data_IF_690301647064
#
_entry.id   IF_690301647064
#
_cell.length_a   1.000
_cell.length_b   1.000
_cell.length_c   1.000
_cell.angle_alpha   90.00
_cell.angle_beta   90.00
_cell.angle_gamma   90.00
#
_symmetry.space_group_name_H-M   'P 1'
#
loop_
_entity.id
_entity.type
_entity.pdbx_description
1 polymer ?
#
# COMPACT_ATOMS: atom_id res chain seq x y z
N UNK A 1 58.22 -61.04 -0.89
CA UNK A 1 57.01 -61.38 -0.68
C UNK A 1 56.34 -59.65 -0.26
N UNK A 2 55.35 -59.50 -1.14
CA UNK A 2 54.60 -58.40 -1.06
C UNK A 2 53.47 -57.98 -0.21
N UNK A 3 54.25 -56.60 -0.30
CA UNK A 3 53.35 -55.50 0.78
C UNK A 3 51.95 -55.42 1.04
N UNK A 4 51.25 -55.63 1.28
CA UNK A 4 49.90 -55.20 1.73
C UNK A 4 49.55 -53.93 2.64
N UNK A 5 49.63 -52.90 2.26
CA UNK A 5 49.19 -51.60 3.27
C UNK A 5 47.92 -51.55 2.80
N UNK A 6 46.82 -52.02 3.87
CA UNK A 6 45.55 -51.72 3.55
C UNK A 6 45.53 -49.55 4.19
N UNK A 7 45.08 -49.36 3.10
CA UNK A 7 44.58 -48.13 3.11
C UNK A 7 43.56 -47.89 3.47
N UNK A 8 43.52 -47.46 4.57
CA UNK A 8 41.80 -47.13 5.25
C UNK A 8 41.21 -45.33 4.53
N UNK A 9 40.55 -45.27 3.68
CA UNK A 9 39.88 -44.25 2.90
C UNK A 9 38.82 -44.20 3.58
N UNK A 10 39.01 -43.41 4.61
CA UNK A 10 37.95 -42.26 4.70
C UNK A 10 37.16 -41.20 4.15
N UNK A 11 36.30 -41.72 3.37
CA UNK A 11 35.74 -41.26 3.04
C UNK A 11 35.04 -39.77 3.66
N UNK A 12 35.51 -38.47 4.06
CA UNK A 12 34.82 -37.57 4.61
C UNK A 12 33.53 -36.82 3.71
N UNK A 13 32.54 -37.11 3.53
CA UNK A 13 31.34 -36.77 2.51
C UNK A 13 31.00 -35.43 3.58
N UNK A 14 31.80 -34.35 2.62
CA UNK A 14 31.17 -33.36 3.50
C UNK A 14 29.83 -33.25 3.29
N UNK A 15 29.36 -33.43 4.05
CA UNK A 15 27.41 -32.57 4.09
C UNK A 15 27.53 -31.32 4.17
N UNK A 16 27.68 -30.91 3.32
CA UNK A 16 26.86 -29.36 2.95
C UNK A 16 25.75 -29.34 3.36
N UNK A 17 25.64 -29.51 4.96
CA UNK A 17 23.96 -28.93 5.42
C UNK A 17 23.30 -27.99 4.53
N UNK A 18 22.66 -28.30 3.50
CA UNK A 18 22.13 -27.68 2.90
C UNK A 18 21.50 -26.69 3.55
N UNK A 19 22.03 -25.34 3.70
CA UNK A 19 20.81 -23.87 4.13
C UNK A 19 19.43 -23.73 3.50
N UNK A 20 18.77 -23.86 3.81
CA UNK A 20 17.32 -23.83 3.18
C UNK A 20 17.07 -22.71 2.88
N UNK A 21 16.30 -22.37 2.25
CA UNK A 21 15.40 -21.08 1.55
C UNK A 21 15.36 -19.90 2.63
N UNK A 22 14.72 -20.73 3.56
CA UNK A 22 13.82 -20.06 5.03
C UNK A 22 15.02 -19.83 5.79
N UNK A 23 16.69 -20.03 5.75
CA UNK A 23 17.14 -20.13 6.84
C UNK A 23 17.73 -18.83 6.28
N UNK A 24 18.32 -19.26 5.15
CA UNK A 24 19.04 -17.64 4.17
C UNK A 24 17.82 -16.51 3.56
N UNK A 25 16.63 -16.88 3.84
CA UNK A 25 15.97 -15.20 4.22
C UNK A 25 16.23 -14.66 5.30
N UNK A 26 16.21 -15.83 6.29
CA UNK A 26 15.89 -14.78 8.22
C UNK A 26 17.50 -14.91 8.26
N UNK A 27 18.45 -15.28 7.55
CA UNK A 27 19.66 -14.79 8.11
C UNK A 27 20.39 -13.56 7.36
N UNK A 28 19.83 -12.90 5.94
CA UNK A 28 19.77 -11.93 5.36
C UNK A 28 19.08 -10.77 5.68
N UNK A 29 17.78 -11.25 6.56
CA UNK A 29 16.38 -10.14 7.11
C UNK A 29 16.22 -10.02 8.33
N UNK A 30 17.89 -10.49 9.17
CA UNK A 30 18.29 -10.52 10.93
C UNK A 30 18.03 -8.77 10.72
N UNK A 31 17.41 -7.75 10.20
CA UNK A 31 17.54 -6.57 10.97
C UNK A 31 15.87 -6.16 10.93
N UNK A 32 16.20 -4.68 11.07
CA UNK A 32 15.07 -3.97 11.02
C UNK A 32 15.50 -2.49 10.66
N UNK A 33 15.34 -2.17 9.22
CA UNK A 33 15.83 -1.13 8.83
C UNK A 33 15.83 0.93 9.41
N UNK A 34 14.80 0.36 9.78
CA UNK A 34 14.08 2.03 11.36
C UNK A 34 15.37 1.71 12.44
N UNK A 35 16.04 0.73 12.86
CA UNK A 35 16.67 0.79 13.77
C UNK A 35 17.82 0.50 13.43
N UNK A 36 18.80 1.38 12.02
CA UNK A 36 19.98 1.00 11.62
C UNK A 36 19.79 2.41 11.35
N UNK A 37 20.87 3.24 11.17
CA UNK A 37 22.03 4.09 10.48
C UNK A 37 22.13 3.85 9.02
N UNK A 38 21.88 5.14 8.17
CA UNK A 38 22.43 4.71 6.92
C UNK A 38 23.09 4.27 6.72
N UNK A 39 24.51 4.31 6.68
CA UNK A 39 25.99 3.31 6.88
C UNK A 39 25.83 1.75 7.19
N UNK A 40 24.92 1.71 8.01
CA UNK A 40 24.33 0.31 8.65
C UNK A 40 23.57 -0.43 7.74
N UNK A 41 22.67 0.56 7.21
CA UNK A 41 21.73 -0.05 6.10
C UNK A 41 22.58 -0.35 4.74
N UNK A 42 23.34 0.39 4.36
CA UNK A 42 24.23 0.46 3.50
C UNK A 42 25.16 -0.90 3.74
N UNK A 43 25.63 -1.65 4.57
CA UNK A 43 26.27 -2.74 4.56
C UNK A 43 25.59 -3.74 4.87
N UNK A 44 24.45 -3.79 4.85
CA UNK A 44 22.96 -4.57 4.71
C UNK A 44 22.76 -5.12 3.06
N UNK A 45 23.12 -3.71 2.10
CA UNK A 45 22.62 -4.12 0.99
C UNK A 45 23.11 -5.23 -0.17
N UNK A 46 24.46 -5.13 -0.23
CA UNK A 46 25.15 -6.38 -0.76
C UNK A 46 24.30 -7.64 -0.60
N UNK A 47 24.13 -8.20 0.81
CA UNK A 47 23.36 -9.58 1.15
C UNK A 47 21.79 -9.74 0.07
N UNK A 48 21.61 -8.49 0.47
CA UNK A 48 19.96 -8.40 -0.20
C UNK A 48 20.16 -8.47 -2.11
N UNK A 49 21.13 -7.46 -2.10
CA UNK A 49 21.31 -7.50 -3.46
C UNK A 49 21.92 -8.95 -4.33
N UNK A 50 22.64 -9.63 -3.90
CA UNK A 50 23.26 -10.96 -4.08
C UNK A 50 21.82 -12.32 -3.90
N UNK A 51 21.04 -11.67 -3.05
CA UNK A 51 19.71 -12.87 -2.74
C UNK A 51 18.42 -12.48 -3.78
N UNK A 52 18.48 -10.96 -4.08
CA UNK A 52 17.55 -10.78 -5.58
C UNK A 52 18.50 -11.29 -6.38
N UNK A 53 19.42 -11.14 -6.63
CA UNK A 53 20.20 -11.81 -8.10
C UNK A 53 19.95 -13.21 -7.82
N UNK A 54 20.16 -13.77 -7.20
CA UNK A 54 19.85 -14.97 -6.76
C UNK A 54 18.36 -15.89 -7.39
N UNK A 55 17.68 -15.07 -7.12
CA UNK A 55 16.46 -15.60 -7.37
C UNK A 55 15.69 -14.89 -8.60
N UNK A 56 16.22 -14.08 -9.05
CA UNK A 56 16.20 -13.27 -10.42
C UNK A 56 16.62 -14.10 -11.60
N UNK A 57 18.13 -14.58 -11.01
CA UNK A 57 18.30 -15.41 -11.82
C UNK A 57 17.86 -16.72 -12.74
N UNK A 58 17.45 -17.12 -11.78
CA UNK A 58 16.96 -18.78 -11.36
C UNK A 58 15.67 -18.62 -11.16
N UNK A 59 14.31 -18.62 -12.06
CA UNK A 59 13.12 -18.25 -11.47
C UNK A 59 12.58 -19.71 -11.95
N UNK A 60 13.30 -20.37 -12.43
CA UNK A 60 12.52 -21.97 -12.69
C UNK A 60 12.83 -22.74 -11.07
N UNK A 61 14.09 -22.21 -10.76
CA UNK A 61 14.16 -23.01 -8.86
C UNK A 61 13.45 -22.16 -7.86
N UNK A 62 13.55 -21.18 -7.95
CA UNK A 62 13.45 -20.28 -6.49
C UNK A 62 12.09 -19.93 -7.05
N UNK A 63 11.68 -19.46 -7.80
CA UNK A 63 10.32 -18.62 -7.95
C UNK A 63 8.90 -18.99 -6.65
N UNK A 64 8.78 -20.38 -7.04
CA UNK A 64 8.13 -21.35 -5.91
C UNK A 64 8.45 -21.39 -4.76
N UNK A 65 9.68 -21.50 -4.54
CA UNK A 65 10.29 -21.24 -3.06
C UNK A 65 10.09 -19.61 -2.33
N UNK A 66 10.37 -18.88 -3.47
CA UNK A 66 9.58 -17.64 -2.72
C UNK A 66 8.26 -17.32 -2.48
N UNK A 67 7.18 -17.93 -3.23
CA UNK A 67 5.95 -17.86 -3.07
C UNK A 67 5.98 -18.58 -1.53
N UNK A 68 6.23 -19.56 -1.08
CA UNK A 68 6.30 -20.68 -0.33
C UNK A 68 6.43 -19.86 0.84
N UNK A 69 7.78 -18.90 0.80
CA UNK A 69 8.18 -17.95 2.33
C UNK A 69 6.85 -16.82 2.43
N UNK A 70 6.86 -16.11 1.04
CA UNK A 70 5.76 -15.01 1.17
C UNK A 70 4.62 -15.31 1.95
N UNK A 71 4.11 -17.18 1.28
CA UNK A 71 2.62 -17.30 2.09
C UNK A 71 3.23 -17.56 3.80
N UNK A 72 4.09 -17.36 4.33
CA UNK A 72 4.30 -17.84 5.74
C UNK A 72 4.27 -16.82 6.67
N UNK A 73 4.61 -16.96 7.94
CA UNK A 73 4.45 -15.94 8.90
C UNK A 73 5.50 -15.84 10.03
N UNK A 74 6.54 -16.46 9.57
CA UNK A 74 7.67 -16.67 10.02
C UNK A 74 8.68 -15.34 10.34
N UNK A 75 8.53 -14.86 9.39
CA UNK A 75 9.85 -13.90 8.71
C UNK A 75 9.91 -12.79 9.43
N UNK A 76 11.11 -11.95 8.85
CA UNK A 76 10.88 -10.63 9.78
C UNK A 76 10.27 -9.80 8.80
N UNK A 77 9.46 -8.83 9.14
CA UNK A 77 8.46 -8.27 9.16
C UNK A 77 8.92 -7.46 7.39
N UNK A 78 10.49 -7.03 7.42
CA UNK A 78 11.00 -6.07 6.14
C UNK A 78 10.98 -7.16 5.02
N UNK A 79 11.13 -8.25 5.59
CA UNK A 79 10.73 -9.38 4.24
C UNK A 79 9.81 -9.66 3.68
N UNK A 80 8.76 -9.03 3.98
CA UNK A 80 7.59 -9.67 3.65
C UNK A 80 7.22 -8.45 2.61
N UNK A 81 7.55 -6.82 2.62
CA UNK A 81 7.69 -6.33 1.53
C UNK A 81 8.70 -6.08 0.49
N UNK A 82 9.93 -6.04 1.05
CA UNK A 82 10.53 -6.33 -0.39
C UNK A 82 10.92 -7.32 -0.97
N UNK A 83 10.64 -9.00 -0.76
CA UNK A 83 10.32 -10.15 -0.94
C UNK A 83 8.78 -10.46 -2.06
N UNK A 84 8.30 -9.30 -1.52
CA UNK A 84 6.99 -8.91 -2.74
C UNK A 84 7.25 -7.94 -3.35
N UNK A 85 8.23 -7.17 -3.52
CA UNK A 85 9.06 -6.23 -4.70
C UNK A 85 9.34 -7.35 -5.51
N UNK A 86 10.36 -8.00 -4.86
CA UNK A 86 11.19 -9.33 -6.00
C UNK A 86 10.06 -10.09 -6.65
N UNK A 87 9.22 -10.65 -5.76
CA UNK A 87 7.93 -11.60 -6.55
C UNK A 87 7.51 -10.52 -7.99
N UNK A 88 6.87 -9.41 -7.49
CA UNK A 88 6.62 -8.26 -8.53
C UNK A 88 7.26 -7.97 -9.48
N UNK A 89 8.51 -7.87 -9.00
CA UNK A 89 9.68 -7.75 -10.74
C UNK A 89 9.89 -9.05 -11.14
N UNK A 90 9.29 -10.19 -10.90
CA UNK A 90 9.75 -10.89 -11.40
C UNK A 90 8.54 -11.82 -12.55
N UNK A 91 7.58 -10.92 -12.17
CA UNK A 91 6.00 -12.04 -12.60
C UNK A 91 5.04 -11.10 -12.91
N UNK A 92 4.45 -11.16 -13.84
CA UNK A 92 2.90 -10.26 -13.88
C UNK A 92 1.54 -11.01 -13.82
N UNK A 93 1.83 -12.22 -13.34
CA UNK A 93 0.53 -13.08 -12.80
C UNK A 93 -0.06 -12.37 -11.76
N UNK A 94 -1.83 -12.87 -11.98
CA UNK A 94 -2.55 -12.47 -11.17
C UNK A 94 -2.57 -13.08 -9.73
N UNK A 95 -2.36 -14.52 -9.59
CA UNK A 95 -2.29 -15.06 -8.17
C UNK A 95 -0.31 -14.46 -7.33
N UNK A 96 0.58 -14.21 -8.50
CA UNK A 96 1.24 -13.49 -7.26
C UNK A 96 0.93 -12.26 -7.21
N UNK A 97 0.13 -11.14 -7.94
CA UNK A 97 0.04 -9.94 -7.31
C UNK A 97 -0.66 -9.93 -6.14
N UNK A 98 -1.58 -10.58 -6.13
CA UNK A 98 -2.64 -11.61 -5.20
C UNK A 98 -1.67 -11.52 -3.74
N UNK A 99 -1.01 -12.21 -3.97
CA UNK A 99 0.15 -13.29 -2.73
C UNK A 99 1.07 -12.22 -1.81
N UNK A 100 1.69 -11.33 -3.34
CA UNK A 100 2.48 -9.62 -2.87
C UNK A 100 1.64 -8.92 -2.10
N UNK A 101 0.28 -8.68 -1.73
CA UNK A 101 -0.44 -7.74 -1.22
C UNK A 101 -1.36 -8.47 -0.09
N UNK A 102 -0.69 -9.75 0.12
CA UNK A 102 -1.35 -10.44 1.24
C UNK A 102 0.01 -10.52 2.22
N UNK A 103 1.13 -10.64 1.24
CA UNK A 103 2.71 -10.42 2.19
C UNK A 103 2.56 -9.01 2.34
N UNK A 104 2.73 -7.79 1.50
CA UNK A 104 2.43 -6.15 1.95
C UNK A 104 2.06 -6.37 3.20
N UNK A 105 0.61 -7.11 3.79
CA UNK A 105 0.12 -6.74 4.76
C UNK A 105 0.63 -6.62 6.24
N UNK A 106 1.90 -7.78 6.04
CA UNK A 106 2.72 -8.32 7.39
C UNK A 106 4.17 -7.26 7.28
N UNK A 107 4.07 -6.48 6.94
CA UNK A 107 5.56 -5.57 6.71
C UNK A 107 5.09 -4.97 7.86
N UNK A 108 6.17 -4.40 8.85
CA UNK A 108 6.21 -3.28 9.65
C UNK A 108 6.20 -1.97 8.86
N UNK A 109 5.50 -0.96 8.83
CA UNK A 109 5.37 0.48 8.38
C UNK A 109 6.69 1.56 8.87
N UNK A 110 7.09 1.28 10.11
CA UNK A 110 8.58 2.08 10.35
C UNK A 110 9.79 1.76 9.27
N UNK A 111 9.98 0.65 8.95
CA UNK A 111 10.85 -0.73 8.44
C UNK A 111 10.78 0.41 6.43
N UNK A 112 9.62 1.03 6.04
CA UNK A 112 9.68 1.05 4.60
C UNK A 112 9.69 2.38 4.45
N UNK A 113 9.82 2.81 3.39
CA UNK A 113 9.74 4.19 2.68
C UNK A 113 8.02 4.41 2.50
N UNK A 114 7.30 5.68 3.39
CA UNK A 114 5.99 5.79 3.31
C UNK A 114 5.14 6.20 1.67
N UNK A 115 6.22 6.45 1.18
CA UNK A 115 6.04 7.09 -0.59
C UNK A 115 6.33 5.95 -1.21
N UNK A 116 7.27 4.64 -1.32
CA UNK A 116 7.17 3.75 -2.00
C UNK A 116 5.96 3.01 -1.62
N UNK A 117 5.42 2.59 -0.05
CA UNK A 117 4.22 2.00 -0.02
C UNK A 117 3.09 2.66 -0.70
N UNK A 118 2.73 3.77 -0.46
CA UNK A 118 1.58 4.26 -1.26
C UNK A 118 1.72 4.03 -2.79
N UNK A 119 3.19 4.28 -3.56
CA UNK A 119 2.78 3.98 -5.00
C UNK A 119 2.36 2.48 -5.30
N UNK A 120 3.45 1.93 -4.90
CA UNK A 120 3.36 0.52 -4.62
C UNK A 120 1.50 -0.47 -4.57
N UNK A 121 1.32 0.39 -4.00
CA UNK A 121 -0.06 -0.02 -3.49
C UNK A 121 -1.38 0.91 -4.06
N UNK A 122 -0.92 2.27 -4.23
CA UNK A 122 -1.63 2.65 -5.76
C UNK A 122 -1.33 2.17 -6.83
N UNK A 123 -0.41 1.79 -7.40
CA UNK A 123 -0.29 0.71 -8.35
C UNK A 123 -1.26 -0.43 -8.73
N UNK A 124 -1.16 -0.91 -7.85
CA UNK A 124 -1.89 -2.42 -7.32
C UNK A 124 -3.31 -2.33 -7.92
N UNK A 125 -3.71 -1.09 -6.91
CA UNK A 125 -4.97 -0.60 -6.45
C UNK A 125 -6.04 -0.62 -8.64
N UNK A 126 -4.44 0.06 -8.68
CA UNK A 126 -5.37 0.66 -10.26
C UNK A 126 -5.51 -0.24 -11.14
N UNK A 127 -4.67 -1.79 -11.14
CA UNK A 127 -4.93 -2.82 -11.91
C UNK A 127 -6.11 -3.39 -11.34
N UNK A 128 -6.70 -2.85 -10.22
CA UNK A 128 -7.95 -3.50 -9.86
C UNK A 128 -8.13 -4.63 -9.03
N UNK A 129 -6.45 -4.96 -8.04
CA UNK A 129 -6.70 -5.55 -7.01
C UNK A 129 -6.57 -4.98 -6.00
N UNK A 130 -7.45 -5.95 -4.64
CA UNK A 130 -8.32 -5.22 -3.76
C UNK A 130 -6.71 -5.19 -2.68
N UNK A 131 -6.56 -3.98 -1.98
CA UNK A 131 -5.60 -3.45 -1.54
C UNK A 131 -5.41 -2.95 -0.17
N UNK A 132 -7.16 -3.42 0.20
CA UNK A 132 -7.86 -2.49 1.35
C UNK A 132 -6.68 -3.18 2.63
N UNK A 133 -6.69 -4.44 2.51
CA UNK A 133 -5.97 -4.87 4.14
C UNK A 133 -4.53 -4.24 4.32
N UNK A 134 -3.38 -4.22 3.37
CA UNK A 134 -2.34 -3.26 3.30
C UNK A 134 -2.97 -1.72 4.03
N UNK A 135 -3.52 -1.48 3.05
CA UNK A 135 -3.57 0.19 2.96
C UNK A 135 -3.96 0.92 4.15
N UNK A 136 -5.23 0.02 5.21
CA UNK A 136 -6.06 0.96 5.93
C UNK A 136 -4.24 0.46 7.52
N UNK A 137 -3.32 0.14 7.37
CA UNK A 137 -1.95 -0.02 8.04
C UNK A 137 -1.98 1.27 8.38
N UNK A 138 -2.34 2.01 7.48
CA UNK A 138 -1.72 3.57 7.63
C UNK A 138 -2.13 4.21 8.90
N UNK A 139 -3.76 3.57 9.27
CA UNK A 139 -4.67 4.68 9.78
C UNK A 139 -4.12 4.42 11.86
N UNK A 140 -3.38 3.24 11.45
CA UNK A 140 -2.77 2.94 12.99
C UNK A 140 -1.27 3.74 12.98
N UNK A 141 -0.32 4.52 12.39
CA UNK A 141 0.36 5.05 12.24
C UNK A 141 0.18 6.89 12.33
N UNK A 142 -0.13 7.15 13.78
CA UNK A 142 -0.10 8.14 14.10
C UNK A 142 0.44 9.80 13.36
N UNK A 143 1.27 9.63 12.41
CA UNK A 143 1.69 10.56 11.97
C UNK A 143 2.17 10.19 10.52
N UNK A 144 1.58 8.85 9.71
CA UNK A 144 1.70 8.76 8.64
C UNK A 144 1.69 10.03 7.21
N UNK A 145 2.81 10.07 6.79
CA UNK A 145 2.57 11.50 5.47
C UNK A 145 3.78 11.32 4.83
N UNK A 146 4.26 11.66 4.14
CA UNK A 146 5.46 11.98 3.27
C UNK A 146 5.70 13.50 2.39
N UNK A 147 6.53 13.76 1.92
CA UNK A 147 6.29 15.45 1.24
C UNK A 147 6.94 14.84 0.10
N UNK A 148 6.42 15.50 -0.96
CA UNK A 148 7.11 16.00 -1.97
C UNK A 148 7.31 16.99 -2.56
N UNK A 149 8.76 17.02 -2.78
CA UNK A 149 9.52 18.13 -2.79
C UNK A 149 9.23 18.85 -4.25
N UNK A 150 9.15 18.45 -5.52
CA UNK A 150 8.44 19.21 -6.62
C UNK A 150 7.12 19.84 -6.88
N UNK A 151 6.63 19.34 -5.29
CA UNK A 151 4.94 20.15 -5.59
C UNK A 151 5.32 21.31 -3.88
N UNK A 152 6.38 20.87 -3.06
CA UNK A 152 6.35 21.76 -1.78
C UNK A 152 5.36 21.44 -0.45
N UNK A 153 4.75 20.19 -0.80
CA UNK A 153 3.71 19.49 -0.74
C UNK A 153 3.65 18.39 0.29
N UNK A 154 2.98 18.13 1.25
CA UNK A 154 2.83 17.10 2.21
C UNK A 154 1.56 16.32 1.85
N UNK A 155 1.79 14.95 1.62
CA UNK A 155 1.06 14.13 1.63
C UNK A 155 0.54 13.15 2.68
N UNK A 156 -0.39 13.83 3.33
CA UNK A 156 -1.06 13.67 4.32
C UNK A 156 -1.87 11.87 4.41
N UNK A 157 -2.08 11.65 5.88
CA UNK A 157 -2.30 10.40 5.82
C UNK A 157 -4.18 9.86 5.17
N UNK A 158 -4.58 11.25 5.15
CA UNK A 158 -6.00 11.09 4.04
C UNK A 158 -5.85 11.26 2.79
N UNK A 159 -4.95 12.04 1.95
CA UNK A 159 -4.47 11.41 0.97
C UNK A 159 -3.95 10.55 0.36
N UNK A 160 -2.87 9.75 1.23
CA UNK A 160 -2.17 8.43 1.56
C UNK A 160 -3.07 7.44 1.12
N UNK A 161 -4.41 7.61 2.14
CA UNK A 161 -5.14 6.29 2.13
C UNK A 161 -6.05 6.30 0.82
N UNK A 162 -6.55 7.98 0.82
CA UNK A 162 -7.60 7.99 -0.89
C UNK A 162 -6.89 7.23 -2.27
N UNK A 163 -5.34 7.49 -2.27
CA UNK A 163 -4.67 6.95 -3.05
C UNK A 163 -4.69 5.83 -3.73
N UNK A 164 -4.17 4.98 -2.14
CA UNK A 164 -4.04 3.38 -2.44
C UNK A 164 -5.81 2.94 -2.51
N UNK A 165 -7.05 3.42 -2.11
CA UNK A 165 -8.00 3.35 -2.00
C UNK A 165 -9.13 3.30 -2.99
N UNK A 166 -9.36 4.57 -3.32
CA UNK A 166 -9.86 5.30 -4.77
C UNK A 166 -10.25 4.32 -6.07
N UNK A 167 -9.02 4.45 -6.30
CA UNK A 167 -8.39 3.47 -7.90
C UNK A 167 -9.18 2.10 -7.66
N UNK A 168 -9.32 1.60 -6.69
CA UNK A 168 -10.17 0.03 -6.52
C UNK A 168 -11.34 0.37 -6.60
N UNK A 169 -12.41 -0.83 -7.04
CA UNK A 169 -13.43 -0.93 -6.70
C UNK A 169 -14.00 -0.39 -5.11
N UNK A 170 -15.24 0.25 -4.89
CA UNK A 170 -16.00 0.72 -3.18
C UNK A 170 -16.00 -0.37 -2.79
N UNK A 171 -16.74 -1.93 -3.33
CA UNK A 171 -17.00 -2.60 -2.47
C UNK A 171 -16.01 -3.30 -1.68
N UNK A 172 -14.68 -2.98 -1.94
CA UNK A 172 -13.75 -3.94 -1.42
C UNK A 172 -13.17 -3.15 0.25
N UNK A 173 -13.39 -1.56 -0.29
CA UNK A 173 -13.11 -0.90 1.34
C UNK A 173 -13.97 -0.26 1.90
N UNK A 174 -15.27 -0.02 1.29
CA UNK A 174 -15.82 1.09 2.06
C UNK A 174 -16.58 0.39 3.51
N UNK A 175 -17.41 -0.60 3.04
CA UNK A 175 -17.53 -1.59 4.43
C UNK A 175 -16.40 -1.73 5.58
N UNK A 176 -15.22 -2.01 5.25
CA UNK A 176 -14.10 -2.01 5.84
C UNK A 176 -13.63 -0.82 6.63
N UNK A 177 -13.73 0.41 5.97
CA UNK A 177 -13.39 1.50 6.66
C UNK A 177 -14.89 2.26 7.44
N UNK A 178 -15.99 1.68 7.27
CA UNK A 178 -16.66 1.83 7.99
C UNK A 178 -16.86 1.18 9.26
N UNK A 179 -16.35 -0.12 9.70
CA UNK A 179 -16.38 -0.93 10.29
C UNK A 179 -15.57 -0.75 11.74
N UNK A 180 -14.29 -0.52 11.20
CA UNK A 180 -13.10 0.26 11.82
C UNK A 180 -13.56 1.68 12.60
N UNK A 181 -14.18 2.27 12.23
CA UNK A 181 -14.37 4.03 12.33
C UNK A 181 -13.97 4.46 13.29
N UNK A 182 -14.96 3.56 14.54
CA UNK A 182 -15.18 4.05 15.71
C UNK A 182 -13.94 4.00 16.85
N UNK A 183 -13.14 2.83 16.29
CA UNK A 183 -11.76 2.42 16.84
C UNK A 183 -10.64 3.13 16.46
N UNK A 184 -11.06 3.79 15.58
CA UNK A 184 -9.52 4.70 15.54
C UNK A 184 -9.70 5.99 16.04
N UNK A 185 -8.15 6.78 15.97
CA UNK A 185 -7.94 8.04 16.74
C UNK A 185 -8.61 9.11 15.81
N UNK A 186 -8.55 10.47 16.21
CA UNK A 186 -9.46 11.66 15.87
C UNK A 186 -8.53 11.68 14.33
N UNK A 187 -7.19 12.06 13.88
CA UNK A 187 -6.51 11.86 12.63
C UNK A 187 -6.88 10.99 11.59
N UNK A 188 -7.24 10.04 12.20
CA UNK A 188 -7.76 8.36 11.59
C UNK A 188 -8.88 8.58 11.00
N UNK A 189 -9.51 8.91 11.53
CA UNK A 189 -11.02 9.39 11.25
C UNK A 189 -11.38 10.55 10.33
N UNK A 190 -10.68 10.82 10.54
CA UNK A 190 -10.61 12.25 9.77
C UNK A 190 -9.93 11.55 8.12
N UNK A 191 -9.55 10.69 7.84
CA UNK A 191 -8.87 10.16 7.02
C UNK A 191 -9.74 9.63 6.46
N UNK A 192 -10.26 8.33 7.22
CA UNK A 192 -11.48 7.91 6.41
C UNK A 192 -12.66 8.45 6.02
N UNK A 193 -12.87 9.70 6.80
CA UNK A 193 -14.02 10.50 6.03
C UNK A 193 -13.75 11.25 4.85
N UNK A 194 -12.22 12.09 4.69
CA UNK A 194 -10.99 12.13 3.88
C UNK A 194 -11.90 10.96 2.34
N UNK A 195 -11.38 9.63 2.49
CA UNK A 195 -11.42 9.12 1.73
C UNK A 195 -13.04 8.59 1.24
N UNK A 196 -13.28 7.99 2.05
CA UNK A 196 -15.10 7.87 1.72
C UNK A 196 -15.58 9.32 1.41
N UNK A 197 -15.75 10.45 1.04
CA UNK A 197 -15.91 11.70 0.30
C UNK A 197 -15.22 11.49 -1.10
N UNK A 198 -14.08 10.98 -0.89
CA UNK A 198 -13.72 11.13 -2.43
C UNK A 198 -14.20 10.02 -3.24
N UNK A 199 -14.79 8.60 -2.34
CA UNK A 199 -15.76 7.26 -3.13
C UNK A 199 -16.11 7.69 -3.67
N UNK A 200 -17.10 8.83 -4.11
CA UNK A 200 -18.39 8.95 -4.51
C UNK A 200 -19.43 8.14 -4.68
N UNK A 201 -19.88 7.54 -2.79
CA UNK A 201 -20.53 6.44 -2.83
C UNK A 201 -21.93 6.73 -2.00
N UNK A 202 -23.42 6.09 -2.06
CA UNK A 202 -24.08 6.42 -1.55
C UNK A 202 -23.82 6.25 -0.09
N UNK A 203 -23.78 5.13 0.19
CA UNK A 203 -23.07 4.29 1.41
C UNK A 203 -21.96 5.40 2.04
N UNK A 204 -21.23 5.93 1.41
CA UNK A 204 -19.97 6.61 2.33
C UNK A 204 -21.03 8.07 2.32
N UNK A 205 -22.37 8.37 1.80
CA UNK A 205 -22.41 9.35 2.21
C UNK A 205 -23.48 9.05 3.04
N UNK A 206 -24.04 8.30 3.38
CA UNK A 206 -25.37 8.07 4.79
C UNK A 206 -24.40 7.83 5.70
N UNK A 207 -23.41 7.87 5.84
CA UNK A 207 -22.33 6.92 6.55
C UNK A 207 -21.79 8.24 7.36
N UNK A 208 -21.15 9.46 5.97
CA UNK A 208 -20.71 10.44 6.73
C UNK A 208 -21.87 11.40 7.13
N UNK A 209 -23.21 11.68 6.62
CA UNK A 209 -24.07 12.36 7.20
C UNK A 209 -24.64 11.71 8.74
N UNK A 210 -24.83 10.29 8.98
CA UNK A 210 -24.78 10.01 10.73
C UNK A 210 -23.85 10.09 11.28
N UNK A 211 -21.80 10.44 10.79
CA UNK A 211 -21.05 10.92 11.42
C UNK A 211 -21.07 12.37 11.99
N UNK A 212 -21.55 13.51 11.11
CA UNK A 212 -21.92 14.51 10.95
C UNK A 212 -22.65 15.19 12.48
N UNK A 213 -24.40 13.98 12.42
CA UNK A 213 -24.61 14.16 13.51
C UNK A 213 -24.52 13.37 14.82
N UNK A 214 -23.69 12.67 15.23
CA UNK A 214 -23.69 12.19 16.04
C UNK A 214 -22.94 12.84 17.51
N UNK A 215 -23.40 12.84 18.37
CA UNK A 215 -23.42 14.01 19.72
C UNK A 215 -22.02 13.25 20.72
N UNK A 216 -21.74 11.56 20.52
CA UNK A 216 -21.04 10.99 20.82
C UNK A 216 -19.50 10.68 20.64
N UNK A 217 -19.43 11.40 19.04
CA UNK A 217 -18.06 11.27 18.46
C UNK A 217 -17.47 13.12 18.83
N UNK A 218 -16.16 13.15 19.32
CA UNK A 218 -14.86 13.92 19.27
C UNK A 218 -15.67 15.12 18.36
N UNK A 219 -16.38 16.55 18.67
CA UNK A 219 -16.79 17.85 17.76
C UNK A 219 -15.87 17.89 16.79
N UNK A 220 -14.42 17.85 16.75
CA UNK A 220 -13.56 18.17 15.54
C UNK A 220 -14.10 16.73 14.63
N UNK A 221 -14.20 15.91 14.56
CA UNK A 221 -14.97 14.66 13.93
C UNK A 221 -16.05 14.59 12.92
N UNK A 222 -17.39 15.26 14.00
CA UNK A 222 -18.58 15.65 13.49
C UNK A 222 -18.56 17.03 12.70
N UNK A 223 -17.67 18.27 13.35
CA UNK A 223 -17.74 19.42 12.49
C UNK A 223 -17.01 19.04 10.74
N UNK A 224 -15.66 17.74 11.01
CA UNK A 224 -14.73 17.56 9.81
C UNK A 224 -16.50 16.81 8.54
N UNK A 225 -16.51 16.37 8.69
CA UNK A 225 -17.83 15.37 8.49
C UNK A 225 -18.85 16.29 7.77
N UNK A 226 -19.16 17.35 8.31
CA UNK A 226 -20.29 18.27 8.39
C UNK A 226 -19.43 19.27 6.80
N UNK A 227 -18.28 19.73 7.20
CA UNK A 227 -17.71 20.25 6.13
C UNK A 227 -17.48 19.78 4.83
N UNK A 228 -17.29 18.04 5.02
CA UNK A 228 -17.07 17.66 3.96
C UNK A 228 -18.19 17.54 3.26
N UNK A 229 -19.26 17.11 3.57
CA UNK A 229 -20.70 17.19 2.96
C UNK A 229 -20.98 18.20 2.30
N UNK A 230 -20.44 19.41 3.11
CA UNK A 230 -20.94 20.87 2.38
C UNK A 230 -19.90 21.16 1.61
N UNK A 231 -19.08 20.88 0.95
CA UNK A 231 -17.72 20.69 0.08
C UNK A 231 -18.25 20.71 -1.46
N UNK A 232 -19.60 21.34 -1.58
CA UNK A 232 -19.94 20.79 -3.18
C UNK A 232 -20.14 22.01 -4.16
N UNK A 233 -19.71 23.13 -3.57
CA UNK A 233 -19.62 24.45 -4.17
C UNK A 233 -19.34 24.65 -5.54
N UNK A 234 -19.05 24.52 -7.06
CA UNK A 234 -18.22 24.92 -7.79
C UNK A 234 -18.28 26.36 -8.15
N UNK A 235 -17.09 26.78 -8.62
CA UNK A 235 -16.51 27.96 -8.94
C UNK A 235 -17.14 28.14 -10.68
N UNK A 236 -17.18 29.51 -11.24
CA UNK A 236 -17.85 29.57 -12.04
C UNK A 236 -17.18 28.65 -13.39
N UNK A 237 -15.81 28.87 -13.74
CA UNK A 237 -14.89 28.48 -14.52
C UNK A 237 -14.79 26.76 -14.21
N UNK A 238 -15.51 26.01 -13.22
CA UNK A 238 -15.58 24.79 -13.08
C UNK A 238 -16.88 24.74 -13.38
N UNK A 239 -17.55 24.94 -13.31
CA UNK A 239 -18.87 25.02 -13.89
C UNK A 239 -19.01 25.41 -15.73
N UNK A 240 -18.48 25.78 -16.09
CA UNK A 240 -18.26 26.31 -17.70
C UNK A 240 -17.49 25.36 -18.13
N UNK A 241 -16.27 24.43 -17.43
CA UNK A 241 -15.77 23.60 -17.67
C UNK A 241 -16.58 22.60 -18.11
N UNK A 242 -17.61 21.97 -16.93
CA UNK A 242 -18.17 21.15 -16.87
C UNK A 242 -18.88 20.87 -18.18
N UNK A 243 -19.58 21.85 -18.79
CA UNK A 243 -20.30 22.25 -20.19
C UNK A 243 -19.98 21.57 -21.33
N UNK A 244 -18.67 21.35 -21.35
CA UNK A 244 -17.96 20.71 -22.37
C UNK A 244 -17.56 19.62 -22.23
N UNK A 245 -17.51 19.04 -20.68
CA UNK A 245 -16.73 17.46 -20.82
C UNK A 245 -17.92 16.83 -20.55
N UNK A 246 -17.89 15.54 -21.63
CA UNK A 246 -19.06 14.38 -20.69
C UNK A 246 -18.62 13.30 -19.65
N UNK A 247 -19.18 12.53 -19.17
CA UNK A 247 -19.12 11.69 -17.97
C UNK A 247 -18.01 10.79 -18.25
N UNK A 248 -17.38 10.40 -19.57
CA UNK A 248 -16.29 9.44 -19.83
C UNK A 248 -14.67 10.48 -19.71
N UNK A 249 -15.25 11.38 -19.92
CA UNK A 249 -13.76 11.94 -19.61
C UNK A 249 -13.79 12.39 -18.36
N UNK A 250 -14.83 13.05 -17.63
CA UNK A 250 -14.69 13.48 -16.02
C UNK A 250 -14.08 11.57 -15.51
N UNK A 251 -14.77 10.69 -15.75
CA UNK A 251 -14.31 9.90 -15.08
C UNK A 251 -12.57 9.38 -15.70
N UNK A 252 -12.25 10.15 -16.79
CA UNK A 252 -10.54 9.98 -17.24
C UNK A 252 -9.99 10.50 -16.44
N UNK A 253 -9.97 12.03 -16.30
CA UNK A 253 -9.85 12.74 -15.22
C UNK A 253 -9.06 12.69 -14.36
N UNK A 254 -10.62 11.89 -13.51
CA UNK A 254 -10.75 11.42 -11.93
C UNK A 254 -9.52 10.21 -12.09
N UNK A 255 -9.55 8.97 -12.52
CA UNK A 255 -8.35 8.51 -13.35
C UNK A 255 -6.73 8.81 -13.11
N UNK A 256 -6.64 9.55 -13.90
CA UNK A 256 -5.48 10.16 -14.25
C UNK A 256 -4.84 11.23 -12.74
N UNK A 257 -5.84 11.99 -12.62
CA UNK A 257 -5.18 12.65 -10.96
C UNK A 257 -5.34 11.79 -9.69
N UNK A 258 -6.08 11.04 -9.85
CA UNK A 258 -5.52 8.92 -8.97
C UNK A 258 -3.85 8.60 -9.65
N UNK A 259 -3.36 8.92 -10.54
CA UNK A 259 -2.14 8.52 -11.08
C UNK A 259 -1.02 9.19 -10.50
N UNK A 260 -1.13 10.24 -10.51
CA UNK A 260 -0.24 11.37 -10.06
C UNK A 260 -0.41 12.39 -8.70
N UNK A 261 0.72 12.33 -8.13
CA UNK A 261 1.24 12.73 -6.86
C UNK A 261 1.64 14.19 -6.82
N UNK A 262 0.67 14.87 -6.87
CA UNK A 262 0.57 16.26 -7.17
C UNK A 262 -0.50 17.25 -6.43
N UNK A 263 -0.11 18.35 -6.02
CA UNK A 263 -1.28 19.34 -5.84
C UNK A 263 -2.31 19.52 -6.98
N UNK A 264 -1.56 19.90 -8.52
CA UNK A 264 -2.46 20.00 -9.79
C UNK A 264 -3.82 18.74 -9.64
N UNK A 265 -2.79 17.26 -9.28
CA UNK A 265 -4.02 16.08 -9.23
C UNK A 265 -4.82 15.80 -7.99
N UNK A 266 -4.39 17.04 -6.96
CA UNK A 266 -5.23 16.40 -6.21
C UNK A 266 -6.80 17.97 -6.23
N UNK A 267 -6.21 18.77 -6.84
CA UNK A 267 -6.97 20.01 -7.01
C UNK A 267 -7.86 19.26 -8.57
N UNK A 268 -7.47 18.67 -9.46
CA UNK A 268 -8.34 18.01 -10.28
C UNK A 268 -9.20 16.86 -9.97
N UNK A 269 -9.08 15.89 -8.64
CA UNK A 269 -9.27 15.06 -7.92
C UNK A 269 -10.41 15.58 -7.00
N UNK A 270 -10.03 16.84 -6.62
CA UNK A 270 -11.47 17.72 -5.75
C UNK A 270 -12.67 18.03 -6.79
N UNK A 271 -11.92 18.92 -7.75
CA UNK A 271 -12.89 19.54 -8.89
C UNK A 271 -13.86 18.01 -9.67
N UNK A 272 -13.16 17.13 -10.14
CA UNK A 272 -14.26 15.99 -10.25
C UNK A 272 -14.99 15.65 -9.18
N UNK A 273 -14.39 15.39 -7.57
CA UNK A 273 -15.13 14.76 -6.77
C UNK A 273 -16.46 15.53 -6.75
N UNK A 274 -16.16 17.22 -6.39
CA UNK A 274 -17.37 17.80 -6.35
C UNK A 274 -19.01 17.93 -7.46
N UNK A 275 -17.89 17.61 -8.68
CA UNK A 275 -19.08 17.00 -9.52
C UNK A 275 -20.13 16.26 -9.62
N UNK A 276 -19.29 15.25 -9.41
CA UNK A 276 -20.00 13.36 -9.21
C UNK A 276 -20.68 13.59 -8.24
N UNK A 277 -20.36 14.25 -7.09
CA UNK A 277 -21.47 14.27 -5.79
C UNK A 277 -22.30 15.13 -6.28
N UNK A 278 -22.77 15.91 -7.16
CA UNK A 278 -23.71 16.52 -7.45
C UNK A 278 -24.54 15.97 -8.48
N UNK A 279 -23.66 14.98 -9.11
CA UNK A 279 -24.52 14.80 -10.49
C UNK A 279 -25.57 13.53 -9.60
N UNK A 280 -24.52 12.85 -8.68
CA UNK A 280 -25.22 11.68 -7.83
C UNK A 280 -26.14 12.05 -6.97
N UNK A 281 -26.96 12.04 -6.85
CA UNK A 281 -28.15 11.89 -6.08
C UNK A 281 -28.37 11.10 -5.35
N UNK A 282 -27.50 10.73 -4.22
CA UNK A 282 -27.74 9.53 -3.23
C UNK A 282 -28.71 10.48 -2.50
N UNK A 283 -29.16 11.37 -2.29
CA UNK A 283 -29.83 12.36 -2.05
C UNK A 283 -30.39 13.89 -2.53
#
# INVERSE_FOLDING_TARGET
MKITQILLLIFISSVALGQTFSEEIDNIYNFQPSKLTDKEQELKMPSLDIFWSKVGGDTIHYLNQLRAELRNTGHNPFFYYDGSGLLLSLTNSKADKELAIEAIAKCDLDDISQRVYVRTLNHLAKEGFDVTKPAIKILYAEKYSFFIPQHAMVFNQGYCLTYMLVPQQNKFYIDTLIAIFKDLDTNAQKSVITTLWFACDCKSDDFMETISMDKNLPIIVSDYAKRMIGYTQLSNDQKAYLNIIDKAQLQELRKSALSRFSDEAIDELDMTTRILRKQNKCH
#
